data_IF_565466429445
#
_entry.id   IF_565466429445
#
_cell.length_a   1.000
_cell.length_b   1.000
_cell.length_c   1.000
_cell.angle_alpha   90.00
_cell.angle_beta   90.00
_cell.angle_gamma   90.00
#
_symmetry.space_group_name_H-M   'P 1'
#
loop_
_entity.id
_entity.type
_entity.pdbx_description
1 polymer ?
#
# COMPACT_ATOMS: atom_id res chain seq x y z
N UNK A 1 -46.33 22.56 -27.17
CA UNK A 1 -45.46 21.41 -26.78
C UNK A 1 -43.66 22.53 -26.76
N UNK A 2 -43.32 22.20 -25.62
CA UNK A 2 -42.20 22.69 -25.27
C UNK A 2 -41.19 21.60 -24.97
N UNK A 3 -40.25 21.90 -25.81
CA UNK A 3 -39.14 20.25 -25.59
C UNK A 3 -38.54 21.15 -24.35
N UNK A 4 -38.27 19.51 -23.21
CA UNK A 4 -37.29 19.92 -21.86
C UNK A 4 -35.93 20.20 -22.61
N UNK A 5 -35.09 20.49 -22.12
CA UNK A 5 -34.39 21.03 -21.85
C UNK A 5 -32.91 19.63 -21.64
N UNK A 6 -32.02 19.79 -22.73
CA UNK A 6 -31.33 18.36 -22.29
C UNK A 6 -30.52 18.49 -21.15
N UNK A 7 -30.63 17.03 -20.58
CA UNK A 7 -29.80 17.19 -19.43
C UNK A 7 -28.28 17.02 -19.58
N UNK A 8 -27.70 17.69 -19.49
CA UNK A 8 -26.05 17.07 -19.97
C UNK A 8 -25.68 16.66 -18.66
N UNK A 9 -25.21 15.17 -19.18
CA UNK A 9 -24.56 14.47 -18.50
C UNK A 9 -23.58 14.88 -17.72
N UNK A 10 -23.14 14.92 -16.35
CA UNK A 10 -21.98 15.28 -15.89
C UNK A 10 -20.73 14.55 -16.27
N UNK A 11 -20.04 14.72 -17.02
CA UNK A 11 -18.66 14.52 -17.36
C UNK A 11 -17.52 14.33 -16.94
N UNK A 12 -17.62 12.93 -16.82
CA UNK A 12 -16.69 12.48 -15.27
C UNK A 12 -15.36 12.79 -15.05
N UNK A 13 -15.22 13.99 -14.03
CA UNK A 13 -13.92 14.48 -14.14
C UNK A 13 -12.87 13.73 -14.41
N UNK A 14 -11.90 13.65 -15.19
CA UNK A 14 -10.71 13.06 -16.00
C UNK A 14 -9.74 12.81 -14.51
N UNK A 15 -9.75 12.30 -13.53
CA UNK A 15 -8.46 12.06 -12.61
C UNK A 15 -7.09 12.13 -12.91
N UNK A 16 -6.36 12.98 -12.74
CA UNK A 16 -4.76 12.70 -13.13
C UNK A 16 -4.50 11.50 -12.97
N UNK A 17 -3.61 10.51 -14.18
CA UNK A 17 -2.90 9.29 -14.15
C UNK A 17 -1.48 9.81 -14.29
N UNK A 18 -0.70 9.36 -13.18
CA UNK A 18 0.54 9.11 -12.98
C UNK A 18 0.79 7.71 -13.81
N UNK A 19 2.31 7.88 -14.49
CA UNK A 19 2.92 6.75 -15.03
C UNK A 19 4.28 6.62 -14.22
N UNK A 20 4.55 5.64 -13.66
CA UNK A 20 5.85 4.87 -12.90
C UNK A 20 6.66 4.60 -14.03
N UNK A 21 7.98 4.19 -14.25
CA UNK A 21 8.92 4.20 -14.93
C UNK A 21 9.47 2.71 -14.15
N UNK A 22 10.26 1.74 -14.65
CA UNK A 22 10.63 0.76 -13.87
C UNK A 22 11.80 0.53 -12.75
N UNK A 23 12.35 1.67 -13.17
CA UNK A 23 12.87 2.39 -11.48
C UNK A 23 12.13 3.12 -10.81
N UNK A 24 10.93 3.83 -10.85
CA UNK A 24 10.41 4.46 -9.88
C UNK A 24 9.73 3.18 -9.09
N UNK A 25 9.08 2.11 -10.16
CA UNK A 25 8.78 0.90 -9.20
C UNK A 25 9.70 0.27 -7.96
N UNK A 26 11.05 0.12 -8.70
CA UNK A 26 12.21 -0.27 -7.91
C UNK A 26 11.32 0.47 -6.54
N UNK A 27 11.49 1.84 -6.58
CA UNK A 27 12.04 2.68 -5.16
C UNK A 27 10.54 2.58 -4.56
N UNK A 28 9.81 2.19 -5.27
CA UNK A 28 8.26 1.95 -4.58
C UNK A 28 7.83 0.54 -3.84
N UNK A 29 8.63 -0.27 -4.48
CA UNK A 29 8.74 -1.32 -3.69
C UNK A 29 9.89 -1.69 -2.59
N UNK A 30 10.76 -0.78 -2.66
CA UNK A 30 11.65 -0.71 -1.60
C UNK A 30 11.48 0.20 -0.55
N UNK A 31 10.34 1.04 -0.89
CA UNK A 31 9.78 1.90 0.21
C UNK A 31 8.83 0.58 1.15
N UNK A 32 7.98 0.17 0.28
CA UNK A 32 6.89 -0.89 0.96
C UNK A 32 7.69 -1.95 1.54
N UNK A 33 8.97 -2.30 1.30
CA UNK A 33 9.36 -3.53 1.51
C UNK A 33 9.90 -2.77 3.25
N UNK A 34 10.59 -1.71 3.54
CA UNK A 34 10.80 -0.90 4.68
C UNK A 34 9.78 -0.61 5.89
N UNK A 35 8.61 -0.42 5.09
CA UNK A 35 7.57 -0.42 5.46
C UNK A 35 6.70 -1.85 6.28
N UNK A 36 6.94 -2.97 5.37
CA UNK A 36 6.73 -4.39 5.94
C UNK A 36 7.37 -4.89 6.73
N UNK A 37 9.04 -4.75 7.11
CA UNK A 37 9.49 -4.65 7.61
C UNK A 37 9.43 -4.19 9.39
N UNK A 38 8.97 -2.70 9.53
CA UNK A 38 9.13 -2.32 10.64
C UNK A 38 7.90 -2.50 11.01
N UNK A 39 6.70 -3.16 10.36
CA UNK A 39 5.34 -3.78 10.64
C UNK A 39 5.52 -4.93 11.51
N UNK A 40 6.40 -5.61 10.66
CA UNK A 40 6.64 -7.12 11.21
C UNK A 40 7.78 -6.93 13.13
N UNK A 41 8.55 -6.24 12.52
CA UNK A 41 9.51 -5.82 13.75
C UNK A 41 8.21 -5.35 14.77
N UNK A 42 7.49 -4.66 14.45
CA UNK A 42 6.46 -4.21 15.97
C UNK A 42 5.51 -4.95 16.56
N UNK A 43 5.38 -6.53 15.23
CA UNK A 43 4.31 -7.20 15.97
C UNK A 43 5.32 -7.97 16.39
N UNK A 44 6.83 -8.77 16.01
CA UNK A 44 7.48 -9.05 16.83
C UNK A 44 7.75 -8.84 18.25
N UNK A 45 8.06 -7.30 18.24
CA UNK A 45 8.01 -6.77 20.10
C UNK A 45 6.84 -7.04 20.89
N UNK A 46 5.76 -6.59 20.27
CA UNK A 46 4.87 -6.80 20.72
C UNK A 46 4.29 -8.45 21.65
N UNK A 47 4.85 -9.57 20.91
CA UNK A 47 4.71 -10.69 20.74
C UNK A 47 5.85 -11.30 21.69
N UNK A 48 5.93 -10.49 22.27
CA UNK A 48 7.99 -10.99 23.26
C UNK A 48 8.78 -11.82 21.89
N UNK A 49 8.87 -11.90 20.61
CA UNK A 49 9.94 -12.51 20.21
C UNK A 49 10.73 -11.14 19.92
N UNK A 50 10.97 -10.00 20.42
CA UNK A 50 11.78 -9.19 19.98
C UNK A 50 11.84 -8.33 21.35
N UNK A 51 13.13 -8.29 21.96
CA UNK A 51 13.29 -7.75 23.12
C UNK A 51 13.30 -6.23 23.30
N UNK A 52 13.88 -5.58 22.16
CA UNK A 52 13.76 -4.35 21.75
C UNK A 52 13.43 -3.99 20.46
N UNK A 53 12.42 -2.95 20.41
CA UNK A 53 12.10 -2.28 18.92
C UNK A 53 13.08 -1.38 18.38
N UNK A 54 13.76 -1.89 17.54
CA UNK A 54 14.70 -0.74 16.66
C UNK A 54 13.57 0.68 16.72
N UNK A 55 14.54 1.53 16.19
CA UNK A 55 13.64 3.41 16.44
C UNK A 55 12.16 3.20 15.17
N UNK A 56 11.13 3.51 16.46
CA UNK A 56 10.33 4.50 15.91
C UNK A 56 8.87 2.99 16.44
N UNK A 57 8.62 3.29 17.44
CA UNK A 57 7.30 2.47 17.66
C UNK A 57 6.14 3.14 16.42
N UNK A 58 5.39 1.90 16.34
CA UNK A 58 3.96 2.83 15.30
C UNK A 58 2.83 2.17 16.47
N UNK A 59 1.87 3.27 16.91
CA UNK A 59 1.06 3.29 17.62
C UNK A 59 0.16 1.81 16.96
N UNK A 60 0.01 0.80 18.00
CA UNK A 60 -1.29 -0.84 17.24
C UNK A 60 -1.51 -0.90 18.98
N UNK A 61 -2.69 -1.34 18.54
CA UNK A 61 -3.91 -2.12 20.05
C UNK A 61 -2.56 -3.33 20.10
N UNK A 62 -2.36 -4.30 19.27
CA UNK A 62 -1.45 -5.67 20.20
C UNK A 62 -0.83 -6.18 18.90
N UNK A 63 -0.22 -6.94 19.05
CA UNK A 63 0.77 -8.28 17.79
C UNK A 63 -0.23 -8.44 16.63
N UNK A 64 -1.66 -8.58 16.72
CA UNK A 64 -2.45 -9.20 15.87
C UNK A 64 -2.36 -8.09 14.62
N UNK A 65 -3.04 -6.77 15.16
CA UNK A 65 -3.02 -5.26 14.25
C UNK A 65 -1.70 -5.25 13.62
N UNK A 66 -0.62 -5.27 13.95
CA UNK A 66 0.46 -4.98 13.72
C UNK A 66 0.89 -6.26 12.56
N UNK A 67 0.95 -7.81 13.03
CA UNK A 67 1.13 -8.53 11.76
C UNK A 67 0.14 -8.40 10.51
N UNK A 68 -1.30 -8.19 11.19
CA UNK A 68 -2.19 -8.20 9.38
C UNK A 68 -1.87 -6.86 8.80
N UNK A 69 -0.78 -5.63 9.28
CA UNK A 69 -0.57 -4.89 8.56
C UNK A 69 0.54 -5.34 7.30
N UNK A 70 1.88 -5.72 8.35
CA UNK A 70 2.98 -6.20 7.78
C UNK A 70 2.14 -7.25 6.66
N UNK A 71 1.78 -8.50 6.83
CA UNK A 71 1.16 -9.34 6.01
C UNK A 71 -0.08 -8.62 4.94
N UNK A 72 -0.39 -7.58 5.22
CA UNK A 72 -1.15 -6.20 3.86
C UNK A 72 -0.05 -5.30 3.38
N UNK A 73 1.22 -5.34 3.48
CA UNK A 73 2.39 -4.91 2.95
C UNK A 73 2.70 -6.12 1.77
N UNK A 74 2.80 -7.21 2.63
CA UNK A 74 3.31 -8.66 1.97
C UNK A 74 2.25 -8.35 0.86
N UNK A 75 1.08 -8.59 1.02
CA UNK A 75 0.48 -8.71 -0.14
C UNK A 75 0.42 -7.90 -1.00
N UNK A 76 0.66 -6.20 -0.81
CA UNK A 76 0.47 -5.79 -2.29
C UNK A 76 1.77 -5.84 -3.22
N UNK A 77 3.08 -6.20 -2.13
CA UNK A 77 3.98 -5.95 -2.51
C UNK A 77 4.50 -7.50 -3.73
N UNK A 78 3.50 -8.45 -3.24
CA UNK A 78 3.65 -9.95 -4.62
C UNK A 78 2.52 -9.50 -5.72
N UNK A 79 1.30 -8.42 -5.28
CA UNK A 79 0.59 -7.66 -6.43
C UNK A 79 1.28 -7.11 -7.79
N UNK A 80 2.14 -6.66 -7.18
CA UNK A 80 3.09 -5.13 -7.80
C UNK A 80 4.14 -6.55 -8.71
N UNK A 81 4.92 -7.33 -8.05
CA UNK A 81 5.92 -8.18 -8.52
C UNK A 81 4.83 -9.01 -9.64
N UNK A 82 4.41 -9.37 -9.55
CA UNK A 82 3.32 -10.43 -10.24
C UNK A 82 2.99 -9.37 -11.15
N UNK A 83 2.72 -7.95 -11.29
CA UNK A 83 2.26 -7.23 -12.35
C UNK A 83 3.53 -7.06 -13.49
N UNK A 84 4.36 -6.86 -12.46
CA UNK A 84 5.47 -6.17 -13.47
C UNK A 84 6.14 -7.28 -13.98
N UNK A 85 6.32 -8.68 -13.58
CA UNK A 85 6.28 -9.88 -14.70
C UNK A 85 5.74 -9.76 -15.48
N UNK A 86 4.87 -9.97 -15.65
CA UNK A 86 3.31 -10.29 -16.60
C UNK A 86 3.71 -8.95 -17.69
N UNK A 87 4.31 -7.76 -17.38
CA UNK A 87 4.56 -6.78 -18.41
C UNK A 87 5.94 -6.77 -19.17
N UNK A 88 6.51 -7.85 -18.68
CA UNK A 88 7.75 -8.05 -19.42
C UNK A 88 7.79 -9.03 -20.72
#
# INVERSE_FOLDING_TARGET
MQSAPDEETPTRKELPTVRLTLLDWGQVQEGLSCRQEEWQATADWHSGRLADLPDGFKEVRDAEEAQWIADNYQRILALIESQLEKGK
#
